data_IF_154231968674
#
_entry.id   IF_154231968674
#
_cell.length_a   1.000
_cell.length_b   1.000
_cell.length_c   1.000
_cell.angle_alpha   90.00
_cell.angle_beta   90.00
_cell.angle_gamma   90.00
#
_symmetry.space_group_name_H-M   'P 1'
#
loop_
_entity.id
_entity.type
_entity.pdbx_description
1 polymer ?
#
# COMPACT_ATOMS: atom_id res chain seq x y z
N UNK A 1 28.25 20.57 10.91
CA UNK A 1 27.58 19.18 10.45
C UNK A 1 27.71 19.71 9.36
N UNK A 2 28.29 19.13 8.48
CA UNK A 2 27.68 18.94 6.75
C UNK A 2 26.51 18.56 6.65
N UNK A 3 25.98 18.68 5.82
CA UNK A 3 24.50 18.73 5.21
C UNK A 3 24.98 16.80 4.91
N UNK A 4 25.81 16.76 4.42
CA UNK A 4 26.19 14.72 4.06
C UNK A 4 25.94 14.54 5.50
N UNK A 5 27.12 14.94 6.21
CA UNK A 5 26.89 14.37 7.65
C UNK A 5 25.38 14.11 8.37
N UNK A 6 24.80 15.16 8.16
CA UNK A 6 23.35 14.81 8.67
C UNK A 6 22.60 13.68 8.05
N UNK A 7 22.77 13.64 6.55
CA UNK A 7 22.18 12.38 6.13
C UNK A 7 23.33 11.31 6.20
N UNK A 8 24.46 11.05 6.37
CA UNK A 8 24.54 9.44 6.92
C UNK A 8 24.77 9.09 7.97
N UNK A 9 24.86 9.95 8.58
CA UNK A 9 24.55 9.48 10.40
C UNK A 9 23.14 8.58 10.86
N UNK A 10 22.15 8.31 10.30
CA UNK A 10 21.37 7.48 10.64
C UNK A 10 21.80 6.22 10.11
N UNK A 11 22.36 6.17 9.11
CA UNK A 11 22.66 5.05 8.25
C UNK A 11 23.86 4.39 8.25
N UNK A 12 24.91 4.78 9.45
CA UNK A 12 25.98 4.22 10.31
C UNK A 12 25.43 3.31 11.27
N UNK A 13 23.91 3.62 12.02
CA UNK A 13 23.17 2.96 12.49
C UNK A 13 22.85 1.54 12.46
N UNK A 14 23.32 0.12 12.48
CA UNK A 14 22.84 -0.97 12.00
C UNK A 14 21.18 -1.34 11.86
N UNK A 15 20.50 -0.72 12.67
CA UNK A 15 19.10 -1.05 13.29
C UNK A 15 18.67 -0.03 12.01
N UNK A 16 19.41 1.20 11.62
CA UNK A 16 18.58 2.42 10.83
C UNK A 16 18.81 1.63 9.33
N UNK A 17 19.69 1.16 9.13
CA UNK A 17 20.25 0.65 7.76
C UNK A 17 19.30 -0.61 7.62
N UNK A 18 18.76 -1.07 8.51
CA UNK A 18 17.83 -2.62 8.21
C UNK A 18 16.56 -1.71 8.07
N UNK A 19 16.05 -1.38 9.33
CA UNK A 19 14.64 -0.32 8.68
C UNK A 19 14.92 0.39 7.43
N UNK A 20 15.77 1.07 6.90
CA UNK A 20 16.21 2.02 5.53
C UNK A 20 15.31 0.40 4.42
N UNK A 21 16.39 -0.34 4.76
CA UNK A 21 16.36 -1.29 3.39
C UNK A 21 14.94 -1.68 3.01
N UNK A 22 14.50 -2.20 4.23
CA UNK A 22 12.87 -3.09 4.45
C UNK A 22 12.18 -2.25 4.08
N UNK A 23 11.85 -0.86 4.84
CA UNK A 23 10.69 -0.17 4.61
C UNK A 23 10.99 0.03 3.14
N UNK A 24 11.84 1.16 2.27
CA UNK A 24 12.36 1.03 1.07
C UNK A 24 11.69 0.00 0.15
N UNK A 25 12.06 -1.26 0.83
CA UNK A 25 11.38 -2.34 -0.32
C UNK A 25 10.23 -2.61 -0.58
N UNK A 26 9.66 -2.50 0.71
CA UNK A 26 7.95 -2.87 1.30
C UNK A 26 7.83 -1.35 0.30
N UNK A 27 8.06 -0.15 0.37
CA UNK A 27 7.45 0.93 0.07
C UNK A 27 7.38 0.65 -1.67
N UNK A 28 8.61 0.40 -2.32
CA UNK A 28 8.42 0.03 -3.87
C UNK A 28 7.34 -0.72 -4.38
N UNK A 29 7.46 -2.11 -3.67
CA UNK A 29 6.51 -2.50 -4.06
C UNK A 29 5.02 -2.75 -4.18
N UNK A 30 4.82 -1.69 -2.73
CA UNK A 30 3.32 -1.36 -2.48
C UNK A 30 2.72 0.19 -3.55
N UNK A 31 3.75 0.74 -4.15
CA UNK A 31 3.51 1.90 -5.10
C UNK A 31 3.51 0.98 -6.34
N UNK A 32 4.17 -0.16 -6.44
CA UNK A 32 3.57 -0.86 -7.46
C UNK A 32 2.59 -1.27 -8.07
N UNK A 33 2.15 -2.09 -6.70
CA UNK A 33 0.60 -2.58 -6.72
C UNK A 33 -0.82 -1.29 -6.59
N UNK A 34 -0.17 -0.19 -5.91
CA UNK A 34 -1.11 0.97 -5.90
C UNK A 34 -1.43 1.12 -6.92
N UNK A 35 -0.77 1.21 -8.46
CA UNK A 35 -1.32 1.75 -9.72
C UNK A 35 -2.34 0.98 -10.01
N UNK A 36 -1.83 -0.63 -9.95
CA UNK A 36 -3.15 -1.46 -10.65
C UNK A 36 -4.61 -1.44 -9.48
N UNK A 37 -4.05 -1.17 -8.28
CA UNK A 37 -5.40 -1.27 -7.20
C UNK A 37 -6.26 -0.03 -7.71
N UNK A 38 -5.87 1.51 -7.95
CA UNK A 38 -6.50 2.34 -8.31
C UNK A 38 -7.44 2.26 -9.35
N UNK A 39 -6.50 1.45 -10.53
CA UNK A 39 -7.05 1.22 -11.82
C UNK A 39 -8.44 0.28 -11.95
N UNK A 40 -8.14 -0.60 -11.18
CA UNK A 40 -9.63 -1.30 -10.65
C UNK A 40 -10.43 -0.52 -9.64
N UNK A 41 -10.33 0.21 -8.99
CA UNK A 41 -11.25 0.90 -8.14
C UNK A 41 -10.68 0.27 -6.64
N UNK A 42 -10.26 -0.66 -6.36
CA UNK A 42 -9.85 -0.96 -5.22
C UNK A 42 -8.76 -0.59 -4.28
N UNK A 43 -9.29 0.94 -4.13
CA UNK A 43 -8.46 1.65 -3.22
C UNK A 43 -8.57 1.44 -1.87
N UNK A 44 -9.28 1.42 -1.14
CA UNK A 44 -9.77 0.90 -0.23
C UNK A 44 -9.06 -0.72 0.53
N UNK A 45 -9.12 -1.50 -0.76
CA UNK A 45 -8.78 -3.04 -0.48
C UNK A 45 -7.54 -3.03 0.87
N UNK A 46 -6.19 -2.75 0.32
CA UNK A 46 -5.03 -2.54 0.94
C UNK A 46 -5.31 -2.34 2.39
N UNK A 47 -5.80 -1.48 2.71
CA UNK A 47 -6.49 -1.01 3.90
C UNK A 47 -7.22 -2.21 4.64
N UNK A 48 -7.90 -2.17 4.15
CA UNK A 48 -8.74 -3.42 4.69
C UNK A 48 -8.44 -4.51 4.79
N UNK A 49 -7.27 -4.98 4.20
CA UNK A 49 -6.83 -6.62 4.62
C UNK A 49 -5.74 -6.11 5.64
N UNK A 50 -5.01 -5.10 5.74
CA UNK A 50 -4.02 -4.71 6.87
C UNK A 50 -4.72 -4.86 8.18
N UNK A 51 -6.06 -4.49 8.63
CA UNK A 51 -6.86 -4.62 9.98
C UNK A 51 -7.53 -5.79 9.69
N UNK A 52 -7.79 -6.51 8.74
CA UNK A 52 -8.55 -7.50 8.73
C UNK A 52 -7.67 -8.91 8.88
N UNK A 53 -6.17 -8.76 9.06
CA UNK A 53 -5.74 -9.91 9.28
C UNK A 53 -5.25 -9.63 11.09
N UNK A 54 -5.16 -8.95 11.82
CA UNK A 54 -5.65 -8.97 13.26
C UNK A 54 -6.27 -10.20 13.88
N UNK A 55 -7.03 -10.65 14.32
CA UNK A 55 -7.58 -11.99 14.36
C UNK A 55 -6.43 -13.01 13.69
N UNK A 56 -6.28 -13.30 12.46
CA UNK A 56 -5.20 -14.40 12.40
C UNK A 56 -3.76 -14.45 13.21
N UNK A 57 -3.32 -12.75 13.15
CA UNK A 57 -2.20 -12.87 14.62
C UNK A 57 -2.33 -13.30 15.80
N UNK A 58 -3.58 -12.85 15.90
CA UNK A 58 -3.70 -13.51 17.92
C UNK A 58 -3.78 -14.79 17.82
N UNK A 59 -4.63 -15.41 16.71
CA UNK A 59 -4.63 -17.17 16.69
C UNK A 59 -3.44 -17.67 16.44
N UNK A 60 -2.38 -16.66 15.42
CA UNK A 60 -0.99 -17.77 15.49
C UNK A 60 -0.57 -17.80 16.91
N UNK A 61 -0.63 -16.26 17.73
CA UNK A 61 -0.01 -16.64 19.03
C UNK A 61 -0.61 -17.25 19.75
N UNK A 62 -1.98 -17.84 19.88
CA UNK A 62 -2.82 -18.47 20.49
C UNK A 62 -2.07 -19.87 20.55
N UNK A 63 -1.91 -20.17 19.28
CA UNK A 63 -1.73 -21.85 18.66
C UNK A 63 0.14 -21.98 18.87
N UNK A 64 1.02 -20.82 18.98
CA UNK A 64 2.23 -20.80 19.09
C UNK A 64 2.87 -20.40 17.64
N UNK A 65 2.03 -20.71 16.89
CA UNK A 65 3.03 -20.51 15.63
C UNK A 65 3.20 -18.85 15.14
N UNK A 66 3.83 -18.90 13.79
CA UNK A 66 4.52 -17.85 13.33
C UNK A 66 3.53 -16.93 13.31
N UNK A 67 3.38 -15.80 13.86
CA UNK A 67 2.55 -14.65 13.11
C UNK A 67 2.41 -14.31 11.96
N UNK A 68 3.14 -14.18 10.98
CA UNK A 68 3.08 -14.14 9.57
C UNK A 68 2.26 -15.00 9.32
N UNK A 69 2.39 -16.38 9.53
CA UNK A 69 1.62 -17.35 9.03
C UNK A 69 0.14 -17.30 9.20
N UNK A 70 0.04 -16.81 10.61
CA UNK A 70 -1.69 -16.36 10.95
C UNK A 70 -2.18 -15.11 10.20
N UNK A 71 -1.62 -14.16 9.89
CA UNK A 71 -1.64 -12.85 9.22
C UNK A 71 -1.86 -13.46 7.66
N UNK A 72 -1.14 -14.17 6.93
CA UNK A 72 -1.68 -14.62 6.01
C UNK A 72 -2.60 -15.35 5.59
N UNK A 73 -3.01 -16.43 6.24
CA UNK A 73 -4.12 -17.14 6.61
C UNK A 73 -5.39 -16.05 6.28
N UNK A 74 -5.38 -15.35 7.36
CA UNK A 74 -6.34 -14.37 7.71
C UNK A 74 -6.78 -13.36 6.67
N UNK A 75 -5.53 -12.55 6.03
CA UNK A 75 -5.52 -11.90 4.83
C UNK A 75 -6.27 -12.44 3.55
N UNK A 76 -6.02 -13.82 2.96
CA UNK A 76 -6.73 -14.74 2.55
C UNK A 76 -8.23 -14.78 2.11
N UNK A 77 -8.49 -15.14 3.91
CA UNK A 77 -9.78 -15.29 4.39
C UNK A 77 -10.51 -14.35 4.20
N UNK A 78 -10.10 -12.84 4.48
CA UNK A 78 -10.64 -11.54 4.16
C UNK A 78 -10.99 -11.11 2.91
N UNK A 79 -10.18 -11.43 1.80
CA UNK A 79 -10.53 -11.86 0.31
C UNK A 79 -11.18 -12.34 -0.10
N UNK A 80 -11.30 -14.08 0.66
CA UNK A 80 -12.37 -14.83 -0.11
C UNK A 80 -13.83 -14.19 0.61
N UNK A 81 -14.33 -13.74 1.24
CA UNK A 81 -15.26 -12.93 2.07
C UNK A 81 -15.52 -11.80 1.57
N UNK A 82 -14.62 -10.69 1.33
CA UNK A 82 -14.82 -9.95 0.20
C UNK A 82 -15.28 -10.27 -0.29
N UNK A 83 -15.06 -11.27 -1.46
CA UNK A 83 -15.23 -11.31 -2.84
C UNK A 83 -16.31 -12.60 -2.60
N UNK A 84 -16.84 -12.97 -1.79
CA UNK A 84 -17.84 -14.44 -1.12
C UNK A 84 -19.13 -12.94 -1.44
N UNK A 85 -19.01 -11.58 -0.38
CA UNK A 85 -20.14 -10.42 -0.60
C UNK A 85 -20.20 -10.04 -1.77
N UNK A 86 -19.53 -9.65 -2.55
CA UNK A 86 -19.25 -8.97 -3.70
C UNK A 86 -20.36 -9.63 -4.92
N UNK A 87 -20.29 -11.32 -5.05
CA UNK A 87 -21.19 -12.14 -5.93
C UNK A 87 -21.96 -12.24 -5.34
N UNK A 88 -22.74 -12.00 -4.40
CA UNK A 88 -24.09 -11.52 -3.78
C UNK A 88 -24.69 -10.79 -5.09
N UNK A 89 -24.35 -9.92 -5.19
CA UNK A 89 -25.05 -8.85 -6.30
C UNK A 89 -25.98 -7.39 -5.63
N UNK A 90 -25.79 -7.34 -4.34
CA UNK A 90 -26.30 -7.06 -3.40
C UNK A 90 -25.61 -6.11 -3.01
N UNK A 91 -24.50 -5.94 -2.92
CA UNK A 91 -23.61 -5.03 -1.97
C UNK A 91 -22.99 -4.52 -2.64
N UNK A 92 -22.77 -3.04 -2.60
CA UNK A 92 -21.23 -2.43 -3.42
C UNK A 92 -20.18 -2.96 -2.62
N UNK A 93 -19.28 -2.44 -4.07
CA UNK A 93 -17.79 -3.14 -3.73
C UNK A 93 -17.27 -2.51 -2.28
N UNK A 94 -17.42 -1.36 -2.45
CA UNK A 94 -16.79 -0.32 -1.20
C UNK A 94 -17.82 -0.93 0.18
N UNK A 95 -18.70 -1.25 -0.04
CA UNK A 95 -19.51 -1.69 1.48
C UNK A 95 -19.39 -3.01 1.95
N UNK A 96 -18.89 -4.14 0.32
CA UNK A 96 -18.52 -5.33 1.37
C UNK A 96 -17.05 -5.48 1.79
N UNK A 97 -15.98 -4.67 1.60
CA UNK A 97 -14.92 -4.25 1.84
C UNK A 97 -14.94 -3.96 3.51
N UNK A 98 -15.59 -2.95 3.70
CA UNK A 98 -16.18 -2.02 4.81
C UNK A 98 -16.66 -2.84 5.62
N UNK A 99 -17.54 -4.03 5.43
CA UNK A 99 -18.50 -5.00 6.38
C UNK A 99 -17.50 -5.73 6.88
N UNK A 100 -16.83 -6.52 5.64
CA UNK A 100 -15.74 -7.72 5.99
C UNK A 100 -14.75 -7.22 7.00
N UNK A 101 -14.02 -6.06 6.18
CA UNK A 101 -12.89 -5.13 7.49
C UNK A 101 -13.38 -5.42 8.58
N UNK A 102 -14.31 -4.21 8.85
CA UNK A 102 -14.35 -3.70 10.28
C UNK A 102 -15.00 -5.21 11.28
N UNK A 103 -15.84 -5.95 10.60
CA UNK A 103 -16.33 -7.16 11.39
C UNK A 103 -14.82 -8.40 11.87
N UNK A 104 -13.95 -8.54 11.03
CA UNK A 104 -12.81 -9.00 11.16
C UNK A 104 -11.27 -8.57 12.49
N UNK A 105 -11.78 -7.33 12.45
CA UNK A 105 -11.27 -6.24 13.09
C UNK A 105 -11.46 -5.93 14.36
N UNK A 106 -13.09 -5.72 14.56
CA UNK A 106 -13.57 -6.00 15.68
C UNK A 106 -13.49 -7.44 16.65
N UNK A 107 -13.11 -8.75 15.42
CA UNK A 107 -13.09 -10.04 16.03
C UNK A 107 -11.98 -10.00 16.94
N UNK A 108 -10.79 -9.60 15.90
CA UNK A 108 -9.32 -9.35 16.37
C UNK A 108 -9.21 -8.43 17.56
N UNK A 109 -9.72 -7.86 17.73
CA UNK A 109 -9.76 -6.22 19.16
C UNK A 109 -10.43 -7.48 20.63
N UNK A 110 -11.98 -8.24 19.81
CA UNK A 110 -11.82 -8.67 21.17
C UNK A 110 -11.20 -10.18 21.60
N UNK A 111 -10.52 -10.79 20.45
CA UNK A 111 -9.63 -11.82 21.10
C UNK A 111 -7.95 -11.30 21.40
N UNK A 112 -7.76 -10.30 21.12
CA UNK A 112 -6.82 -9.20 21.88
C UNK A 112 -7.59 -9.40 23.69
N UNK A 113 -8.43 -8.79 23.80
CA UNK A 113 -9.23 -8.45 25.20
C UNK A 113 -9.14 -9.33 25.80
N UNK A 114 -9.11 -11.02 25.29
CA UNK A 114 -9.72 -11.99 26.26
C UNK A 114 -8.50 -13.33 26.06
N UNK A 115 -7.37 -12.59 25.34
CA UNK A 115 -6.21 -13.24 25.40
C UNK A 115 -5.40 -12.98 26.26
N UNK A 116 -4.84 -13.38 27.74
CA UNK A 116 -3.55 -13.08 28.65
C UNK A 116 -2.39 -13.46 27.87
N UNK A 117 -1.65 -11.98 27.54
CA UNK A 117 -0.36 -11.89 26.87
C UNK A 117 0.58 -11.29 27.45
N UNK A 118 1.96 -12.05 27.96
CA UNK A 118 2.98 -11.42 28.59
C UNK A 118 3.73 -10.36 27.32
N UNK A 119 3.10 -10.53 25.99
CA UNK A 119 3.79 -10.02 24.96
C UNK A 119 2.48 -8.84 24.52
N UNK A 120 3.18 -7.17 24.47
CA UNK A 120 2.38 -6.45 24.08
C UNK A 120 1.89 -6.42 23.15
N UNK A 121 0.89 -6.84 22.83
CA UNK A 121 0.20 -7.05 21.14
C UNK A 121 0.29 -5.26 20.42
N UNK A 122 0.45 -4.46 21.66
CA UNK A 122 0.26 -3.16 21.37
C UNK A 122 1.33 -3.14 20.08
N UNK A 123 2.60 -3.68 20.36
CA UNK A 123 3.65 -3.80 18.94
C UNK A 123 3.40 -4.12 17.89
N UNK A 124 2.31 -5.01 17.39
CA UNK A 124 2.20 -5.53 16.70
C UNK A 124 0.99 -4.80 15.33
N UNK A 125 0.84 -3.79 16.12
CA UNK A 125 -0.44 -2.67 15.45
C UNK A 125 -0.11 -1.43 15.46
N UNK A 126 1.30 -1.64 15.51
CA UNK A 126 2.23 0.18 15.27
C UNK A 126 3.47 -0.39 14.71
N UNK A 127 3.69 -1.79 14.58
CA UNK A 127 4.89 -2.64 13.59
C UNK A 127 6.11 -2.06 14.81
N UNK A 128 6.86 -2.18 14.47
CA UNK A 128 8.08 -2.51 15.04
C UNK A 128 9.76 -2.41 13.77
N UNK A 129 9.47 -1.09 13.26
CA UNK A 129 10.39 -0.60 12.14
C UNK A 129 12.00 -0.94 12.28
N UNK A 130 11.93 -0.38 13.83
CA UNK A 130 13.27 -0.39 14.81
C UNK A 130 13.92 -1.70 14.93
N UNK A 131 13.19 -2.58 15.35
CA UNK A 131 13.41 -3.73 15.79
C UNK A 131 13.88 -5.14 14.56
N UNK A 132 13.62 -4.66 13.71
CA UNK A 132 13.69 -5.87 12.45
C UNK A 132 15.18 -6.51 12.51
N UNK A 133 15.15 -8.10 12.44
CA UNK A 133 16.27 -8.57 12.32
C UNK A 133 16.54 -8.75 11.03
N UNK A 134 17.67 -9.49 10.38
CA UNK A 134 18.55 -9.85 9.40
C UNK A 134 17.73 -11.12 8.54
N UNK A 135 17.03 -11.20 9.47
CA UNK A 135 16.21 -12.73 9.02
C UNK A 135 14.90 -11.98 7.75
N UNK A 136 14.31 -10.73 9.08
CA UNK A 136 12.88 -10.33 8.60
C UNK A 136 13.46 -9.32 6.91
N UNK A 137 14.89 -8.87 7.03
CA UNK A 137 15.14 -7.87 5.95
C UNK A 137 14.72 -9.11 4.85
N UNK A 138 15.45 -10.29 4.93
CA UNK A 138 15.86 -11.26 3.34
C UNK A 138 14.53 -11.89 3.39
N UNK A 139 13.42 -11.74 4.15
CA UNK A 139 12.02 -12.49 4.00
C UNK A 139 11.51 -11.40 3.04
N UNK A 140 11.56 -10.19 3.46
CA UNK A 140 10.96 -9.03 2.56
C UNK A 140 11.63 -8.32 1.09
N UNK A 141 12.97 -8.58 1.20
CA UNK A 141 13.41 -8.55 0.32
C UNK A 141 13.19 -9.47 -0.81
N UNK A 142 13.23 -10.67 -0.71
CA UNK A 142 12.80 -11.94 -1.29
C UNK A 142 11.26 -11.63 -2.25
N UNK A 143 10.33 -11.60 -0.95
CA UNK A 143 8.94 -11.16 -1.04
C UNK A 143 8.57 -9.76 -2.34
N UNK A 144 9.29 -8.48 -1.65
CA UNK A 144 8.86 -7.35 -2.79
C UNK A 144 9.78 -8.25 -4.11
N UNK A 145 10.67 -8.62 -4.31
CA UNK A 145 11.29 -8.88 -5.67
C UNK A 145 10.72 -10.03 -6.28
N UNK A 146 9.90 -10.75 -5.90
CA UNK A 146 9.03 -12.38 -6.20
C UNK A 146 7.81 -10.85 -6.47
N UNK A 147 6.91 -10.57 -5.61
CA UNK A 147 5.83 -9.78 -6.23
C UNK A 147 6.24 -8.36 -7.47
N UNK A 148 7.21 -7.88 -6.99
CA UNK A 148 7.43 -7.08 -7.86
C UNK A 148 8.14 -7.21 -9.31
N UNK A 149 8.64 -8.79 -9.37
CA UNK A 149 9.06 -9.52 -10.85
C UNK A 149 7.40 -9.99 -11.67
N UNK A 150 6.43 -10.56 -10.40
CA UNK A 150 5.58 -10.76 -10.89
C UNK A 150 5.27 -9.59 -11.97
N UNK A 151 4.86 -8.59 -11.03
CA UNK A 151 3.95 -6.98 -11.70
C UNK A 151 4.19 -6.53 -12.99
N UNK A 152 5.76 -6.68 -12.92
CA UNK A 152 6.75 -6.03 -14.00
C UNK A 152 6.27 -7.23 -15.07
N UNK A 153 6.54 -8.08 -15.46
CA UNK A 153 6.38 -9.65 -16.20
C UNK A 153 5.30 -9.42 -16.70
N UNK A 154 3.97 -9.71 -15.84
CA UNK A 154 2.58 -9.58 -16.30
C UNK A 154 2.34 -8.02 -16.17
N UNK A 155 3.03 -6.85 -16.52
CA UNK A 155 2.18 -5.58 -16.51
C UNK A 155 0.92 -5.75 -17.42
N UNK A 156 1.64 -6.15 -18.40
CA UNK A 156 0.00 -6.01 -19.90
C UNK A 156 -0.88 -6.77 -19.59
N UNK A 157 -0.71 -7.93 -19.26
CA UNK A 157 -2.09 -8.48 -19.01
C UNK A 157 -2.92 -8.25 -17.44
N UNK A 158 -2.48 -7.75 -16.43
CA UNK A 158 -2.69 -7.03 -15.44
C UNK A 158 -3.26 -5.47 -15.99
N UNK A 159 -2.39 -4.75 -16.58
CA UNK A 159 -3.52 -3.75 -17.01
C UNK A 159 -4.91 -3.73 -17.93
N UNK A 160 -4.26 -4.88 -18.85
CA UNK A 160 -5.68 -5.31 -19.79
C UNK A 160 -6.54 -5.93 -19.31
N UNK A 161 -6.95 -6.74 -17.81
CA UNK A 161 -7.34 -7.16 -17.12
C UNK A 161 -8.33 -5.64 -16.34
N UNK A 162 -7.16 -4.84 -16.22
CA UNK A 162 -7.95 -3.54 -14.98
C UNK A 162 -8.74 -2.35 -16.28
N UNK A 163 -8.36 -2.56 -17.85
CA UNK A 163 -9.37 -1.97 -18.39
C UNK A 163 -10.52 -2.55 -19.11
N UNK A 164 -10.07 -3.51 -19.05
CA UNK A 164 -11.31 -4.58 -20.05
C UNK A 164 -11.37 -5.60 -20.31
N UNK A 165 -12.15 -6.27 -18.66
CA UNK A 165 -11.69 -7.93 -18.74
C UNK A 165 -12.58 -8.35 -19.34
N UNK A 166 -13.64 -8.22 -20.37
CA UNK A 166 -14.22 -8.57 -21.58
C UNK A 166 -13.08 -9.01 -22.62
N UNK A 167 -12.65 -8.46 -23.26
CA UNK A 167 -11.47 -8.16 -23.88
C UNK A 167 -10.08 -9.14 -23.35
N UNK A 168 -9.86 -9.21 -21.83
CA UNK A 168 -8.76 -9.72 -21.78
C UNK A 168 -9.18 -11.44 -21.92
N UNK A 169 -10.68 -11.48 -21.76
CA UNK A 169 -11.43 -13.00 -21.63
C UNK A 169 -11.52 -13.60 -23.40
N UNK A 170 -11.88 -12.55 -24.08
CA UNK A 170 -11.72 -12.76 -25.39
C UNK A 170 -10.35 -13.67 -26.07
N UNK A 171 -9.57 -12.93 -25.95
CA UNK A 171 -8.13 -13.18 -26.03
C UNK A 171 -7.46 -14.22 -25.43
N UNK A 172 -7.85 -14.89 -24.51
CA UNK A 172 -7.81 -16.30 -23.74
C UNK A 172 -7.30 -15.91 -22.37
N UNK A 173 -6.99 -14.91 -21.76
CA UNK A 173 -6.21 -14.94 -20.23
C UNK A 173 -7.88 -14.99 -20.06
N UNK A 174 -7.68 -15.22 -18.63
CA UNK A 174 -8.30 -15.56 -17.15
C UNK A 174 -8.42 -14.33 -16.56
N UNK A 175 -9.42 -13.53 -16.77
CA UNK A 175 -9.40 -12.25 -15.64
C UNK A 175 -9.66 -12.68 -14.03
N UNK A 176 -10.33 -13.85 -13.74
CA UNK A 176 -10.90 -14.50 -12.32
C UNK A 176 -9.24 -14.76 -11.68
N UNK A 177 -8.38 -14.96 -12.54
CA UNK A 177 -7.19 -15.95 -12.02
C UNK A 177 -6.07 -14.49 -12.10
N UNK A 178 -6.16 -13.52 -13.00
CA UNK A 178 -5.24 -11.90 -12.66
C UNK A 178 -5.73 -11.38 -11.48
N UNK A 179 -6.90 -11.42 -11.16
CA UNK A 179 -7.79 -10.84 -9.99
C UNK A 179 -7.45 -11.31 -9.04
N UNK A 180 -7.48 -12.93 -8.80
CA UNK A 180 -7.02 -13.58 -7.72
C UNK A 180 -5.39 -13.58 -7.48
N UNK A 181 -4.50 -13.41 -8.40
CA UNK A 181 -2.96 -13.49 -8.59
C UNK A 181 -2.46 -11.43 -7.59
N UNK A 182 -3.19 -10.76 -8.16
CA UNK A 182 -3.30 -9.25 -7.32
C UNK A 182 -3.86 -9.15 -5.34
N UNK A 183 -4.73 -10.00 -6.19
CA UNK A 183 -5.54 -10.08 -4.44
C UNK A 183 -4.47 -10.85 -3.61
N UNK A 184 -4.07 -12.26 -3.68
CA UNK A 184 -2.80 -12.78 -2.77
C UNK A 184 -1.40 -11.65 -3.35
N UNK A 185 -1.29 -11.11 -3.94
CA UNK A 185 -0.12 -10.06 -3.92
C UNK A 185 -0.44 -9.26 -2.95
N UNK A 186 -1.21 -8.40 -3.03
CA UNK A 186 -1.42 -7.67 -2.47
C UNK A 186 -1.95 -8.21 -0.49
N UNK A 187 -2.22 -9.46 -0.32
CA UNK A 187 -2.68 -9.80 0.78
C UNK A 187 -0.96 -9.89 1.20
N UNK A 188 -0.26 -10.87 0.88
CA UNK A 188 1.32 -11.10 0.96
C UNK A 188 1.79 -9.61 0.99
N UNK A 189 1.72 -8.59 0.58
CA UNK A 189 2.64 -7.57 0.81
C UNK A 189 2.13 -6.71 1.98
N UNK A 190 0.48 -6.69 1.99
CA UNK A 190 -0.10 -5.93 3.34
C UNK A 190 0.74 -6.48 4.21
N UNK A 191 0.78 -7.93 4.76
CA UNK A 191 1.37 -8.67 5.90
C UNK A 191 2.18 -8.23 5.98
N UNK A 192 3.74 -8.28 5.15
CA UNK A 192 4.96 -7.70 5.39
C UNK A 192 4.98 -6.08 5.89
N UNK A 193 4.13 -5.42 5.10
CA UNK A 193 4.32 -3.90 5.43
C UNK A 193 3.60 -3.89 6.45
N UNK A 194 2.77 -4.87 6.87
CA UNK A 194 2.16 -4.45 8.69
C UNK A 194 3.37 -4.72 9.51
N UNK A 195 4.05 -5.60 9.31
CA UNK A 195 5.22 -6.09 10.19
C UNK A 195 5.91 -5.15 10.55
N UNK A 196 6.54 -4.23 9.09
CA UNK A 196 7.09 -2.93 9.75
C UNK A 196 6.48 -1.60 10.00
N UNK A 197 5.62 -1.35 9.47
CA UNK A 197 5.32 0.18 9.43
C UNK A 197 4.21 0.33 10.68
N UNK A 198 3.39 -1.45 10.35
CA UNK A 198 2.30 -1.26 11.16
C UNK A 198 1.02 -0.97 10.37
N UNK A 199 0.01 -1.14 11.61
CA UNK A 199 -1.54 -0.73 10.73
C UNK A 199 -1.81 0.03 9.45
N UNK A 200 -0.74 1.30 9.78
CA UNK A 200 -0.65 2.29 9.38
C UNK A 200 0.05 2.11 7.33
N UNK A 201 -0.56 1.13 6.78
CA UNK A 201 -0.01 1.03 5.99
C UNK A 201 -1.05 2.12 4.67
N UNK A 202 -0.46 2.68 4.51
CA UNK A 202 -1.40 3.41 3.16
C UNK A 202 -0.81 2.92 1.17
N UNK A 203 -1.14 1.64 1.05
CA UNK A 203 -0.80 1.39 -0.34
C UNK A 203 -1.35 2.16 -1.59
N UNK A 204 -2.22 3.21 -1.27
CA UNK A 204 -3.01 4.02 -2.41
C UNK A 204 -2.51 5.39 -2.57
N UNK A 205 -1.45 5.69 -1.66
CA UNK A 205 -1.32 7.13 -2.03
C UNK A 205 -0.44 7.06 -2.77
N UNK A 206 0.85 6.55 -3.39
CA UNK A 206 2.04 6.83 -4.32
C UNK A 206 1.13 6.95 -5.66
N UNK A 207 0.10 6.06 -5.70
CA UNK A 207 -0.36 5.89 -7.23
C UNK A 207 -1.34 6.76 -7.36
N UNK A 208 -2.21 7.63 -6.34
CA UNK A 208 -3.16 8.09 -6.48
C UNK A 208 -2.36 9.50 -6.99
N UNK A 209 -1.06 9.85 -6.22
CA UNK A 209 -0.16 11.12 -6.81
C UNK A 209 -0.11 10.82 -8.21
N UNK A 210 0.88 10.00 -8.52
CA UNK A 210 1.30 9.45 -9.67
C UNK A 210 0.24 9.34 -10.95
N UNK A 211 -1.02 9.11 -10.49
CA UNK A 211 -2.40 9.34 -11.77
C UNK A 211 -2.66 10.52 -11.80
N UNK A 212 -2.58 11.87 -10.76
CA UNK A 212 -2.43 13.35 -10.92
C UNK A 212 -1.97 13.70 -11.61
N UNK A 213 -0.31 13.32 -12.02
CA UNK A 213 0.52 13.48 -12.51
C UNK A 213 1.05 12.77 -14.08
N UNK A 214 0.20 11.87 -14.43
CA UNK A 214 0.13 11.42 -15.99
C UNK A 214 -0.64 10.48 -16.18
N UNK A 215 -0.92 10.07 -17.28
CA UNK A 215 -2.40 9.68 -17.81
C UNK A 215 -1.20 8.26 -18.46
N UNK A 216 0.04 7.95 -18.78
CA UNK A 216 0.52 7.25 -19.41
C UNK A 216 0.87 6.08 -17.81
N UNK A 217 0.40 4.81 -18.38
CA UNK A 217 0.65 3.94 -17.17
C UNK A 217 1.85 3.60 -16.77
N UNK A 218 3.09 3.39 -18.19
CA UNK A 218 4.82 3.15 -17.16
C UNK A 218 5.14 4.06 -16.89
N UNK A 219 4.86 5.76 -17.39
CA UNK A 219 5.45 6.36 -16.38
C UNK A 219 4.50 6.67 -14.90
N UNK A 220 3.22 5.99 -14.75
CA UNK A 220 2.64 6.09 -13.60
C UNK A 220 3.15 5.27 -12.68
N UNK A 221 3.79 3.93 -13.07
CA UNK A 221 4.53 3.24 -12.39
C UNK A 221 5.76 4.15 -11.59
N UNK A 222 6.71 4.35 -12.54
CA UNK A 222 8.03 4.59 -12.55
C UNK A 222 7.62 6.24 -11.22
N UNK A 223 6.74 7.17 -11.18
CA UNK A 223 6.32 7.94 -10.26
C UNK A 223 5.45 7.83 -9.32
N UNK A 224 4.85 6.71 -8.91
CA UNK A 224 4.44 5.94 -7.93
C UNK A 224 5.79 5.46 -7.00
N UNK A 225 6.73 4.49 -8.14
CA UNK A 225 8.02 4.12 -6.80
C UNK A 225 8.71 5.72 -6.36
N UNK A 226 8.79 6.70 -7.29
CA UNK A 226 9.69 7.90 -6.89
C UNK A 226 8.89 8.44 -5.94
N UNK A 227 7.99 8.77 -5.91
CA UNK A 227 6.76 9.29 -4.66
C UNK A 227 7.41 9.10 -3.19
N UNK A 228 6.71 7.14 -3.44
CA UNK A 228 6.76 6.17 -2.34
C UNK A 228 8.15 6.03 -1.62
N UNK A 229 9.15 5.96 -2.33
CA UNK A 229 10.79 6.49 -2.27
C UNK A 229 11.16 7.39 -1.28
N UNK A 230 10.83 8.86 -1.94
CA UNK A 230 11.02 9.98 -1.13
C UNK A 230 10.09 9.84 -0.25
N UNK A 231 8.75 9.78 0.07
CA UNK A 231 7.75 9.52 1.33
C UNK A 231 8.91 9.06 2.16
N UNK A 232 8.85 7.78 1.82
CA UNK A 232 9.69 6.58 2.80
C UNK A 232 11.28 7.56 3.55
N UNK A 233 11.49 7.65 2.52
CA UNK A 233 13.02 8.47 3.26
C UNK A 233 12.80 9.39 3.84
N UNK A 234 12.62 10.70 3.65
CA UNK A 234 11.72 11.84 4.81
C UNK A 234 11.05 11.58 5.79
N UNK A 235 10.27 10.59 5.58
CA UNK A 235 9.23 10.17 6.77
C UNK A 235 10.22 9.11 7.88
N UNK A 236 11.00 8.77 7.61
CA UNK A 236 12.51 7.94 8.27
C UNK A 236 13.29 8.60 8.80
N UNK A 237 13.36 9.63 7.78
CA UNK A 237 14.41 10.54 8.69
C UNK A 237 13.99 11.95 9.55
N UNK A 238 12.85 11.96 9.14
CA UNK A 238 11.75 12.90 10.22
C UNK A 238 12.18 11.92 11.56
N UNK A 239 11.61 10.92 11.36
CA UNK A 239 11.17 10.29 12.40
C UNK A 239 12.14 9.69 13.57
N UNK A 240 13.63 10.16 12.72
CA UNK A 240 15.05 9.43 13.78
C UNK A 240 14.96 11.01 14.35
N UNK A 241 14.63 12.32 13.50
CA UNK A 241 15.11 13.64 14.23
C UNK A 241 14.28 13.92 15.04
N UNK A 242 12.98 13.55 15.13
CA UNK A 242 11.64 14.05 15.65
C UNK A 242 11.30 13.25 16.84
N UNK A 243 11.43 11.94 17.05
CA UNK A 243 11.67 11.14 17.85
C UNK A 243 9.56 10.46 17.54
N UNK A 244 9.23 10.24 16.75
CA UNK A 244 8.30 10.32 16.52
C UNK A 244 8.23 8.49 15.77
N UNK A 245 6.72 8.24 15.70
CA UNK A 245 6.70 6.90 15.26
C UNK A 245 6.82 7.21 13.33
N UNK A 246 7.87 5.65 12.96
CA UNK A 246 8.35 6.04 11.67
C UNK A 246 7.26 5.33 10.56
N UNK A 247 6.11 4.99 11.11
CA UNK A 247 5.21 4.64 10.32
C UNK A 247 4.12 5.46 10.00
N UNK A 248 4.09 6.40 10.74
CA UNK A 248 3.07 7.98 11.12
C UNK A 248 3.58 8.57 10.52
N UNK A 249 5.23 8.68 10.58
CA UNK A 249 6.02 9.69 9.71
C UNK A 249 6.17 9.76 8.54
N UNK A 250 6.20 8.32 7.72
CA UNK A 250 6.52 8.00 6.23
C UNK A 250 4.96 8.31 5.96
N UNK A 251 3.57 7.76 6.15
CA UNK A 251 1.87 8.05 5.34
C UNK A 251 2.12 9.50 5.64
N UNK A 252 2.65 10.75 6.81
CA UNK A 252 1.94 11.55 6.85
C UNK A 252 2.56 12.32 5.90
N UNK A 253 4.10 12.44 5.65
CA UNK A 253 5.28 12.92 4.72
C UNK A 253 4.90 11.98 2.75
N UNK A 254 4.19 11.00 2.57
CA UNK A 254 3.27 10.59 1.39
C UNK A 254 1.57 11.35 1.10
N UNK A 255 1.70 11.76 2.01
CA UNK A 255 0.28 12.47 2.07
C UNK A 255 0.15 14.08 1.71
N UNK A 256 1.58 13.97 2.63
CA UNK A 256 1.89 16.05 2.07
C UNK A 256 2.22 15.77 0.58
N UNK A 257 3.30 15.16 -0.20
CA UNK A 257 3.46 14.79 -1.29
C UNK A 257 2.12 14.51 -2.43
N UNK A 258 0.97 13.72 -2.25
CA UNK A 258 -0.18 14.44 -2.75
C UNK A 258 -0.84 15.50 -2.84
N UNK A 259 -0.72 15.69 -1.75
CA UNK A 259 -1.78 17.45 -1.36
C UNK A 259 -0.94 18.49 -2.26
N UNK A 260 0.62 18.19 -2.22
CA UNK A 260 1.26 19.20 -2.99
C UNK A 260 0.81 18.42 -4.99
N UNK A 261 0.81 17.59 -5.10
CA UNK A 261 0.72 17.10 -6.29
C UNK A 261 -0.98 17.58 -6.41
N UNK A 262 -1.83 17.28 -5.59
CA UNK A 262 -3.24 18.15 -6.26
C UNK A 262 -3.44 18.86 -6.46
N UNK A 263 -2.50 20.21 -5.39
CA UNK A 263 -3.00 21.58 -6.02
C UNK A 263 -2.28 21.84 -7.09
N UNK A 264 -0.75 21.44 -7.34
CA UNK A 264 -0.04 21.78 -8.68
C UNK A 264 0.36 21.39 -10.06
N UNK A 265 -0.77 19.84 -9.72
CA UNK A 265 -0.26 18.96 -10.89
C UNK A 265 -1.20 19.45 -11.96
N UNK A 266 -0.14 19.84 -13.00
CA UNK A 266 -0.22 20.33 -14.52
C UNK A 266 -1.78 20.40 -15.18
N UNK A 267 -2.23 18.99 -15.25
CA UNK A 267 -3.38 18.52 -16.18
C UNK A 267 -4.45 18.63 -15.01
N UNK A 268 -4.22 17.44 -14.03
CA UNK A 268 -5.15 17.44 -13.17
C UNK A 268 -5.25 17.74 -11.50
N UNK A 269 -4.36 18.72 -11.47
CA UNK A 269 -4.14 20.18 -9.95
C UNK A 269 -5.54 20.84 -10.00
N UNK A 270 -5.58 21.34 -8.35
CA UNK A 270 -6.81 22.25 -8.90
C UNK A 270 -6.62 23.67 -9.15
N UNK A 271 -4.96 23.84 -9.28
CA UNK A 271 -4.74 25.04 -10.03
C UNK A 271 -4.01 24.91 -11.43
N UNK A 272 -3.87 23.67 -11.79
CA UNK A 272 -4.48 23.40 -13.48
C UNK A 272 -5.26 23.97 -14.09
N UNK A 273 -6.27 23.13 -13.44
CA UNK A 273 -7.52 23.93 -13.83
C UNK A 273 -8.09 24.70 -13.61
N UNK A 274 -7.84 25.50 -12.60
CA UNK A 274 -8.62 27.08 -12.58
C UNK A 274 -7.76 27.70 -13.51
N UNK A 275 -6.33 27.39 -14.18
CA UNK A 275 -5.60 28.00 -15.18
C UNK A 275 -6.63 27.71 -16.49
N UNK A 276 -6.37 26.75 -17.22
CA UNK A 276 -7.02 26.11 -18.27
C UNK A 276 -8.40 27.03 -18.22
N UNK A 277 -9.47 27.04 -17.36
CA UNK A 277 -10.48 27.59 -17.63
C UNK A 277 -10.69 29.25 -17.54
N UNK A 278 -9.44 29.37 -16.97
CA UNK A 278 -9.13 31.14 -17.13
C UNK A 278 -8.79 31.19 -18.71
N UNK A 279 -7.82 30.42 -18.87
CA UNK A 279 -7.53 30.96 -20.64
C UNK A 279 -8.45 30.48 -21.50
N UNK A 280 -9.61 29.61 -21.69
CA UNK A 280 -10.56 29.41 -21.87
C UNK A 280 -11.43 30.59 -21.89
N UNK A 281 -11.70 31.31 -20.87
CA UNK A 281 -12.71 32.17 -21.27
C UNK A 281 -11.94 33.70 -21.62
N UNK A 282 -10.56 33.23 -21.86
CA UNK A 282 -9.83 34.57 -22.57
C UNK A 282 -9.56 34.44 -23.68
N UNK A 283 -10.24 33.16 -24.98
CA UNK A 283 -9.90 32.65 -25.97
C UNK A 283 -11.49 33.68 -26.60
N UNK A 284 -10.99 34.65 -27.49
CA UNK A 284 -12.07 35.24 -28.19
C UNK A 284 -13.07 34.02 -29.18
N UNK A 285 -14.38 34.06 -29.15
CA UNK A 285 -15.00 33.05 -30.13
C UNK A 285 -14.98 33.51 -31.69
N UNK A 286 -14.27 32.88 -32.14
CA UNK A 286 -13.79 32.64 -33.47
C UNK A 286 -14.91 32.21 -34.40
N UNK A 287 -15.77 33.18 -34.63
CA UNK A 287 -17.48 33.22 -35.26
C UNK A 287 -16.66 34.31 -36.11
N UNK A 288 -16.59 33.36 -37.52
CA UNK A 288 -16.58 33.80 -38.90
C UNK A 288 -17.43 32.34 -39.64
#
# INVERSE_FOLDING_TARGET
MSILDYLTEPLTLPFMMRAVLVTVAAAAVCALLSCWLIMLGWSLMGDAISHAVLPGVVLAYIAGAPFAVGAVIAALVAVALIGAVQRSGRVREDAAIGIVFTTLFAFGLILISVTPSNTDLNHILFGNVLGVSWLDVWQVLALAAVVGAVLLVKRRDFVLYAFDPGFAHAIGLRPRLLGGMLLVMLALTSVVALQIVGVVLVVVIPGSTARLLTDRFSVMLAISVGVSLLGTLIGLYSSYYMDVSPGGAVVLTQGVLFLLAYLFAPHHGVLGRARAAHRAQQSPAVHG
#
